data_IF_289757784456
#
_entry.id   IF_289757784456
#
_cell.length_a   1.000
_cell.length_b   1.000
_cell.length_c   1.000
_cell.angle_alpha   90.00
_cell.angle_beta   90.00
_cell.angle_gamma   90.00
#
_symmetry.space_group_name_H-M   'P 1'
#
loop_
_entity.id
_entity.type
_entity.pdbx_description
1 polymer ?
#
# COMPACT_ATOMS: atom_id res chain seq x y z
N UNK A 1 8.19 -9.90 -3.67
CA UNK A 1 7.77 -10.25 -4.93
C UNK A 1 6.30 -10.59 -5.14
N UNK A 2 5.41 -9.85 -4.92
CA UNK A 2 4.00 -10.17 -4.84
C UNK A 2 3.09 -9.54 -5.98
N UNK A 3 3.69 -8.31 -6.22
CA UNK A 3 3.11 -7.65 -7.29
C UNK A 3 4.08 -7.13 -8.59
N UNK A 4 3.12 -7.23 -9.58
CA UNK A 4 3.61 -7.62 -10.71
C UNK A 4 4.26 -5.80 -11.43
N UNK A 5 3.15 -4.89 -11.20
CA UNK A 5 3.41 -3.37 -11.77
C UNK A 5 4.20 -2.84 -10.96
N UNK A 6 5.38 -2.22 -11.65
CA UNK A 6 6.59 -1.87 -10.95
C UNK A 6 6.53 -0.47 -10.04
N UNK A 7 5.09 0.24 -11.02
CA UNK A 7 5.00 1.57 -10.19
C UNK A 7 3.84 1.47 -9.16
N UNK A 8 3.13 0.35 -9.33
CA UNK A 8 2.13 0.18 -7.73
C UNK A 8 3.12 -0.37 -6.82
N UNK A 9 3.93 -1.26 -7.15
CA UNK A 9 5.06 -1.37 -6.07
C UNK A 9 6.35 -0.62 -5.32
N UNK A 10 6.71 0.22 -5.92
CA UNK A 10 7.27 1.30 -5.47
C UNK A 10 6.37 2.05 -4.66
N UNK A 11 5.03 2.76 -4.70
CA UNK A 11 4.45 3.22 -4.11
C UNK A 11 3.77 2.20 -2.79
N UNK A 12 3.80 1.49 -3.14
CA UNK A 12 3.37 -0.30 -1.71
C UNK A 12 4.15 0.24 -1.27
N UNK A 13 5.77 0.00 -1.60
CA UNK A 13 6.86 0.27 -0.39
C UNK A 13 7.29 1.51 -0.26
N UNK A 14 6.87 2.52 -0.76
CA UNK A 14 6.61 3.56 -0.07
C UNK A 14 5.77 3.91 1.25
N UNK A 15 4.45 3.18 0.91
CA UNK A 15 3.74 2.94 2.11
C UNK A 15 4.13 2.05 3.46
N UNK A 16 4.74 1.21 2.83
CA UNK A 16 5.14 0.32 3.80
C UNK A 16 5.96 1.33 4.84
N UNK A 17 7.55 1.71 4.16
CA UNK A 17 8.00 2.49 4.74
C UNK A 17 7.98 3.43 5.52
N UNK A 18 6.68 4.60 5.15
CA UNK A 18 5.98 5.52 6.07
C UNK A 18 4.66 4.87 7.42
N UNK A 19 4.41 3.59 6.94
CA UNK A 19 4.23 2.97 8.41
C UNK A 19 5.20 2.82 9.66
N UNK A 20 6.14 1.95 8.84
CA UNK A 20 7.58 1.87 9.85
C UNK A 20 8.04 3.30 10.31
N UNK A 21 8.15 4.21 9.76
CA UNK A 21 8.53 5.55 9.97
C UNK A 21 7.65 6.15 11.43
N UNK A 22 6.48 6.03 10.66
CA UNK A 22 5.55 5.96 11.69
C UNK A 22 5.29 5.41 13.14
N UNK A 23 5.13 4.54 13.51
CA UNK A 23 5.56 3.33 14.34
C UNK A 23 6.93 3.45 15.30
N UNK A 24 8.11 3.75 14.51
CA UNK A 24 9.34 5.08 14.64
C UNK A 24 9.25 5.56 15.59
N UNK A 25 8.77 6.89 14.83
CA UNK A 25 8.38 8.14 15.64
C UNK A 25 7.43 8.27 17.12
N UNK A 26 6.50 7.61 16.19
CA UNK A 26 5.88 7.11 18.02
C UNK A 26 6.59 6.21 19.53
N UNK A 27 7.61 5.19 18.68
CA UNK A 27 8.59 4.33 19.48
C UNK A 27 9.28 5.48 20.59
N UNK A 28 9.73 6.27 19.60
CA UNK A 28 10.96 7.83 19.94
C UNK A 28 10.24 8.31 20.47
N UNK A 29 8.46 8.89 21.09
CA UNK A 29 8.35 9.99 21.37
C UNK A 29 7.86 9.56 22.46
N UNK A 30 7.68 8.27 22.69
CA UNK A 30 6.97 7.83 23.77
C UNK A 30 8.40 7.34 25.09
N UNK A 31 9.23 6.99 24.34
CA UNK A 31 10.62 6.24 25.08
C UNK A 31 11.45 7.49 25.38
N UNK A 32 11.87 8.18 24.51
CA UNK A 32 13.10 8.71 24.37
C UNK A 32 13.04 10.40 24.84
N UNK A 33 11.53 10.56 23.86
CA UNK A 33 11.09 12.37 24.37
C UNK A 33 10.82 12.80 25.68
N UNK A 34 11.71 13.77 26.46
CA UNK A 34 11.50 14.07 27.85
C UNK A 34 10.69 15.86 28.00
N UNK A 35 10.82 16.48 26.44
CA UNK A 35 11.02 18.10 26.78
C UNK A 35 9.53 17.90 26.03
N UNK A 36 8.47 18.77 26.90
CA UNK A 36 7.47 19.00 25.94
C UNK A 36 7.60 19.71 24.23
N UNK A 37 8.62 20.47 23.94
CA UNK A 37 8.84 20.49 22.52
C UNK A 37 9.32 19.04 21.71
N UNK A 38 10.29 18.59 22.45
CA UNK A 38 10.37 17.05 21.06
C UNK A 38 9.33 16.49 20.99
N UNK A 39 8.52 16.23 22.47
CA UNK A 39 7.33 15.15 22.39
C UNK A 39 6.29 15.91 21.36
N UNK A 40 6.14 17.09 21.11
CA UNK A 40 5.28 18.06 20.27
C UNK A 40 5.75 18.13 18.45
N UNK A 41 6.94 17.78 18.67
CA UNK A 41 7.48 18.32 17.33
C UNK A 41 7.29 16.55 16.46
N UNK A 42 7.60 15.77 17.80
CA UNK A 42 7.67 14.22 16.96
C UNK A 42 6.00 13.69 16.68
N UNK A 43 5.08 14.41 17.39
CA UNK A 43 3.47 14.30 17.18
C UNK A 43 3.29 15.26 15.77
N UNK A 44 3.90 16.49 15.48
CA UNK A 44 3.39 16.70 14.12
C UNK A 44 4.17 15.53 13.20
N UNK A 45 5.53 15.14 13.47
CA UNK A 45 6.21 14.20 12.50
C UNK A 45 4.87 13.19 12.00
N UNK A 46 3.70 13.01 12.96
CA UNK A 46 2.66 11.64 12.49
C UNK A 46 2.01 12.30 11.23
N UNK A 47 2.10 13.69 11.11
CA UNK A 47 1.01 14.34 9.94
C UNK A 47 2.08 13.57 8.67
N UNK A 48 3.20 13.33 8.22
CA UNK A 48 3.55 13.00 7.25
C UNK A 48 3.09 11.52 6.77
N UNK A 49 3.14 10.09 7.59
CA UNK A 49 2.89 9.35 6.88
C UNK A 49 1.15 9.55 7.10
N UNK A 50 0.20 10.63 7.81
CA UNK A 50 -1.40 10.62 7.59
C UNK A 50 -1.58 11.11 6.26
N UNK A 51 -0.47 12.28 6.09
CA UNK A 51 -1.10 12.95 4.96
C UNK A 51 -0.18 12.23 3.42
N UNK A 52 0.91 11.66 3.59
CA UNK A 52 1.36 10.71 2.43
C UNK A 52 1.05 9.50 2.15
N UNK A 53 0.75 8.55 3.03
CA UNK A 53 -0.15 7.24 2.92
C UNK A 53 -1.41 7.49 1.52
N UNK A 54 -2.42 7.95 1.81
CA UNK A 54 -3.72 8.49 1.21
C UNK A 54 -3.64 8.96 -0.34
N UNK A 55 -2.34 9.80 -0.24
CA UNK A 55 -2.02 9.99 -1.28
C UNK A 55 -1.02 9.21 -2.34
N UNK A 56 -0.85 8.41 -1.55
CA UNK A 56 0.18 6.85 -2.27
C UNK A 56 -0.93 6.10 -2.74
N UNK A 57 -1.66 5.60 -2.13
CA UNK A 57 -2.99 4.96 -1.93
C UNK A 57 -3.93 5.29 -3.58
N UNK A 58 -3.99 6.48 -3.64
CA UNK A 58 -4.51 7.18 -4.74
C UNK A 58 -3.69 6.60 -5.78
N UNK A 59 -1.90 7.59 -5.98
CA UNK A 59 -1.24 7.17 -7.63
C UNK A 59 -1.21 5.48 -6.98
N UNK A 60 -1.40 4.28 -6.22
CA UNK A 60 -1.64 2.97 -6.63
C UNK A 60 -3.02 2.93 -7.06
N UNK A 61 -3.98 3.16 -6.95
CA UNK A 61 -5.23 3.22 -7.55
C UNK A 61 -5.47 3.75 -8.78
N UNK A 62 -4.35 4.27 -9.42
CA UNK A 62 -4.37 5.31 -10.70
C UNK A 62 -3.71 4.70 -11.42
N UNK A 63 -2.89 4.24 -10.90
CA UNK A 63 -1.64 3.23 -11.74
C UNK A 63 -2.52 1.56 -12.05
N UNK A 64 -3.33 1.46 -11.45
CA UNK A 64 -3.91 0.27 -11.86
C UNK A 64 -4.22 -0.34 -13.00
N UNK A 65 -4.54 -1.22 -13.57
CA UNK A 65 -4.83 -1.70 -15.08
C UNK A 65 -4.39 -1.05 -16.36
N UNK A 66 -2.96 -0.54 -16.07
CA UNK A 66 -1.95 -0.08 -16.91
C UNK A 66 -0.75 -0.96 -17.24
N UNK A 67 -0.03 -0.56 -18.52
CA UNK A 67 1.09 -1.40 -18.88
C UNK A 67 1.68 -1.53 -17.29
N UNK A 68 2.52 -2.46 -17.67
CA UNK A 68 4.11 -2.55 -16.22
C UNK A 68 4.77 -1.26 -16.22
N UNK A 69 5.27 -0.81 -17.64
CA UNK A 69 5.92 0.31 -18.02
C UNK A 69 4.94 1.20 -17.74
N UNK A 70 3.85 1.82 -17.53
CA UNK A 70 3.18 3.20 -18.08
C UNK A 70 3.24 3.81 -16.49
N UNK A 71 4.09 5.20 -17.04
CA UNK A 71 4.37 6.17 -16.40
C UNK A 71 3.16 6.97 -15.98
N UNK A 72 2.49 6.97 -14.65
CA UNK A 72 1.56 8.44 -14.14
C UNK A 72 2.07 9.67 -15.21
N UNK A 73 0.79 10.37 -16.12
CA UNK A 73 0.92 11.58 -16.19
C UNK A 73 1.43 12.73 -15.11
N UNK A 74 2.72 13.56 -15.90
CA UNK A 74 3.65 14.91 -15.02
C UNK A 74 2.31 15.71 -14.06
N UNK A 75 1.32 15.80 -14.25
CA UNK A 75 0.21 15.97 -13.42
C UNK A 75 -0.13 15.33 -11.90
N UNK A 76 0.24 14.10 -11.87
CA UNK A 76 0.17 13.57 -10.74
C UNK A 76 1.39 13.87 -9.84
N UNK A 77 2.45 14.75 -10.19
CA UNK A 77 3.35 15.45 -9.68
C UNK A 77 3.21 16.56 -8.90
N UNK A 78 1.70 17.36 -9.05
CA UNK A 78 1.23 18.09 -8.10
C UNK A 78 0.47 17.49 -6.66
N UNK A 79 0.13 16.16 -6.60
CA UNK A 79 -0.19 15.41 -5.95
C UNK A 79 1.02 15.43 -4.64
N UNK A 80 2.34 15.24 -4.54
CA UNK A 80 3.52 15.95 -4.40
C UNK A 80 3.50 16.79 -3.83
N UNK A 81 4.01 17.84 -4.52
CA UNK A 81 3.76 19.48 -4.03
C UNK A 81 2.80 19.33 -3.15
N UNK A 82 1.56 18.98 -3.43
CA UNK A 82 0.04 19.38 -2.11
C UNK A 82 0.60 18.93 -0.69
N UNK A 83 1.10 17.13 -0.84
CA UNK A 83 1.23 16.81 -0.06
C UNK A 83 2.58 17.16 0.86
N UNK A 84 3.74 17.58 0.45
CA UNK A 84 4.30 18.26 0.53
C UNK A 84 4.29 19.75 1.86
N UNK A 85 3.51 20.53 1.30
CA UNK A 85 3.08 21.96 1.13
C UNK A 85 2.19 21.76 2.47
N UNK A 86 1.24 20.67 2.71
CA UNK A 86 0.36 20.09 4.01
C UNK A 86 1.04 20.01 5.06
N UNK A 87 2.43 18.85 5.11
CA UNK A 87 3.51 18.56 5.85
C UNK A 87 3.69 19.49 6.51
N UNK A 88 4.80 20.64 5.47
CA UNK A 88 4.51 21.86 6.07
C UNK A 88 4.23 22.59 7.03
N UNK A 89 3.09 23.15 6.68
CA UNK A 89 1.80 23.89 7.16
C UNK A 89 1.64 22.73 8.87
N UNK A 90 1.75 21.82 8.78
CA UNK A 90 1.75 21.91 10.25
C UNK A 90 2.82 21.33 11.06
N UNK A 91 3.87 21.23 10.48
CA UNK A 91 5.51 20.79 11.16
C UNK A 91 5.50 22.35 11.39
N UNK A 92 5.32 23.56 10.85
CA UNK A 92 5.26 24.67 11.04
C UNK A 92 4.45 25.61 12.16
N UNK A 93 3.40 24.51 12.51
CA UNK A 93 2.18 25.07 13.28
C UNK A 93 2.24 26.22 14.36
N UNK A 94 3.36 25.92 15.05
CA UNK A 94 4.43 26.51 16.19
C UNK A 94 4.25 28.29 15.79
N UNK A 95 4.55 28.37 14.38
CA UNK A 95 4.64 29.93 14.16
C UNK A 95 3.42 30.75 13.75
N UNK A 96 2.12 30.13 13.43
CA UNK A 96 1.58 30.43 13.07
C UNK A 96 -0.13 29.99 13.59
N UNK A 97 -0.28 28.39 14.76
CA UNK A 97 -1.53 27.79 15.12
C UNK A 97 -2.58 28.11 14.32
N UNK A 98 -2.58 27.54 12.69
CA UNK A 98 -3.48 27.53 11.89
C UNK A 98 -4.32 26.38 11.89
N UNK A 99 -3.74 25.47 12.16
CA UNK A 99 -3.89 23.84 12.40
C UNK A 99 -4.15 23.38 13.77
N UNK A 100 -3.24 23.50 14.53
CA UNK A 100 -3.76 23.24 16.38
C UNK A 100 -3.74 24.92 16.93
N UNK A 101 -4.38 24.52 17.81
CA UNK A 101 -4.13 26.28 19.20
C UNK A 101 -4.14 25.35 20.36
N UNK A 102 -3.10 25.83 20.95
CA UNK A 102 -2.73 25.08 22.31
C UNK A 102 -3.06 26.44 23.28
N UNK A 103 -3.47 25.93 24.26
CA UNK A 103 -4.02 27.15 25.73
C UNK A 103 -2.47 27.41 26.12
N UNK A 104 -2.41 28.45 27.00
CA UNK A 104 -1.60 28.86 27.76
C UNK A 104 -0.37 29.63 26.69
N UNK A 105 0.85 29.52 27.92
CA UNK A 105 2.23 29.92 27.40
C UNK A 105 2.86 28.74 26.05
N UNK A 106 3.95 29.50 25.32
CA UNK A 106 4.31 28.73 24.37
C UNK A 106 4.95 27.16 25.00
N UNK A 107 5.92 27.42 26.00
CA UNK A 107 6.83 26.46 26.77
C UNK A 107 5.99 25.27 27.64
N UNK A 108 4.59 25.67 27.94
CA UNK A 108 3.97 24.50 28.31
C UNK A 108 2.72 23.53 27.26
N UNK A 109 3.22 24.15 26.07
CA UNK A 109 2.22 23.66 24.80
C UNK A 109 2.63 22.03 24.91
N UNK A 110 2.04 21.40 25.12
CA UNK A 110 2.02 20.07 24.81
C UNK A 110 1.17 19.16 23.68
N UNK A 111 0.69 17.90 23.30
CA UNK A 111 0.38 17.13 22.22
C UNK A 111 -0.70 16.27 23.33
N UNK A 112 -1.70 16.62 24.14
CA UNK A 112 -2.70 16.30 25.45
C UNK A 112 -3.56 17.40 25.02
N UNK A 113 -3.02 18.45 24.87
CA UNK A 113 -4.06 19.54 25.42
C UNK A 113 -4.31 20.59 24.33
N UNK A 114 -5.09 20.49 23.24
CA UNK A 114 -5.18 21.67 22.31
C UNK A 114 -6.66 21.08 21.34
N UNK A 115 -6.90 22.25 20.51
CA UNK A 115 -7.80 22.87 19.82
C UNK A 115 -7.53 22.50 18.40
N UNK A 116 -8.69 22.01 17.53
CA UNK A 116 -8.19 22.25 16.18
C UNK A 116 -9.18 23.06 15.66
N UNK A 117 -7.82 23.97 14.53
CA UNK A 117 -8.12 25.10 13.99
C UNK A 117 -8.22 24.83 12.76
N UNK A 118 -8.77 25.75 11.87
CA UNK A 118 -9.22 25.99 10.46
C UNK A 118 -8.62 25.16 9.46
N UNK A 119 -7.35 25.46 9.88
CA UNK A 119 -6.17 24.57 9.00
C UNK A 119 -6.09 22.86 8.70
N UNK A 120 -6.34 22.45 10.22
CA UNK A 120 -6.71 20.99 10.36
C UNK A 120 -7.74 20.65 9.35
N UNK A 121 -8.74 21.19 9.42
CA UNK A 121 -9.92 20.71 8.51
C UNK A 121 -9.35 20.95 6.80
N UNK A 122 -8.60 21.73 6.45
CA UNK A 122 -7.94 21.97 4.80
C UNK A 122 -7.25 20.52 4.80
N UNK A 123 -6.31 20.09 5.92
CA UNK A 123 -5.41 18.96 5.65
C UNK A 123 -6.31 17.52 5.88
N UNK A 124 -7.58 17.84 6.51
CA UNK A 124 -8.13 16.60 7.03
C UNK A 124 -9.08 16.06 5.69
N UNK A 125 -9.34 17.17 5.42
CA UNK A 125 -10.03 17.02 3.48
C UNK A 125 -9.14 16.87 2.39
N UNK A 126 -8.15 17.08 2.50
CA UNK A 126 -6.89 16.40 1.81
C UNK A 126 -6.89 14.99 1.46
N UNK A 127 -6.79 14.30 3.04
CA UNK A 127 -6.53 13.42 3.66
C UNK A 127 -7.73 12.03 2.82
N UNK A 128 -9.15 12.71 3.22
CA UNK A 128 -10.23 12.72 2.31
C UNK A 128 -10.85 12.68 1.41
N UNK A 129 -10.29 13.70 0.58
CA UNK A 129 -10.52 12.94 -1.09
C UNK A 129 -9.62 12.40 -1.35
N UNK A 130 -8.36 12.21 -0.90
CA UNK A 130 -7.20 10.98 -1.49
C UNK A 130 -7.79 9.96 -1.34
N UNK A 131 -8.30 9.67 0.14
CA UNK A 131 -8.89 8.16 0.25
C UNK A 131 -10.29 8.29 -0.30
N UNK A 132 -10.94 9.14 -0.67
CA UNK A 132 -12.45 8.66 -1.95
C UNK A 132 -12.08 8.56 -2.97
N UNK A 133 -10.64 8.94 -3.45
CA UNK A 133 -10.35 9.11 -4.87
C UNK A 133 -10.28 7.43 -5.40
N UNK A 134 -8.97 7.28 -4.69
CA UNK A 134 -8.25 6.03 -4.32
C UNK A 134 -9.66 5.35 -4.61
N UNK A 135 -10.54 4.74 -3.65
CA UNK A 135 -11.99 4.32 -3.66
C UNK A 135 -12.46 4.32 -5.37
N UNK A 136 -12.67 5.81 -5.39
CA UNK A 136 -13.58 5.43 -6.78
C UNK A 136 -12.35 5.29 -8.29
N UNK A 137 -11.22 5.23 -7.83
CA UNK A 137 -10.48 4.74 -8.77
C UNK A 137 -10.21 3.09 -9.36
N UNK A 138 -10.67 2.60 -7.64
CA UNK A 138 -10.30 1.50 -7.79
C UNK A 138 -11.42 0.67 -8.17
N UNK A 139 -12.76 1.40 -7.55
CA UNK A 139 -13.91 0.62 -8.21
C UNK A 139 -14.17 0.96 -9.71
N UNK A 140 -13.67 2.13 -10.03
CA UNK A 140 -14.08 2.27 -11.38
C UNK A 140 -13.24 1.33 -12.75
N UNK A 141 -12.14 1.04 -12.60
CA UNK A 141 -10.75 0.37 -13.01
C UNK A 141 -11.11 -1.03 -12.43
N UNK A 142 -12.24 -1.78 -11.51
CA UNK A 142 -12.11 -2.70 -11.50
C UNK A 142 -12.89 -3.65 -12.79
N UNK A 143 -12.58 -4.39 -13.79
CA UNK A 143 -13.13 -5.00 -14.91
C UNK A 143 -14.28 -6.05 -14.52
N UNK A 144 -13.36 -6.64 -13.42
CA UNK A 144 -13.67 -8.40 -13.19
C UNK A 144 -14.61 -8.47 -12.09
N UNK A 145 -16.12 -8.73 -12.75
CA UNK A 145 -17.15 -8.66 -12.33
C UNK A 145 -17.26 -9.46 -10.79
N UNK A 146 -16.67 -10.76 -10.86
CA UNK A 146 -16.36 -11.41 -9.47
C UNK A 146 -15.55 -10.26 -8.52
N UNK A 147 -14.71 -10.22 -8.78
CA UNK A 147 -13.79 -8.72 -7.89
C UNK A 147 -14.51 -7.27 -7.27
N UNK A 148 -15.43 -6.91 -8.15
CA UNK A 148 -16.46 -6.21 -8.19
C UNK A 148 -17.29 -6.57 -6.95
N UNK A 149 -18.01 -7.79 -6.94
CA UNK A 149 -18.75 -8.22 -5.80
C UNK A 149 -17.87 -8.00 -4.45
N UNK A 150 -16.44 -8.63 -4.40
CA UNK A 150 -15.48 -8.91 -3.67
C UNK A 150 -15.02 -7.35 -3.19
N UNK A 151 -15.28 -6.50 -3.48
CA UNK A 151 -15.12 -5.26 -3.60
C UNK A 151 -15.54 -4.76 -1.66
N UNK A 152 -16.33 -4.80 -0.90
CA UNK A 152 -16.82 -4.80 0.15
C UNK A 152 -15.37 -5.20 1.23
N UNK A 153 -14.72 -6.33 0.95
CA UNK A 153 -13.47 -6.95 1.55
C UNK A 153 -12.85 -5.68 2.08
N UNK A 154 -11.74 -4.59 1.19
CA UNK A 154 -10.79 -3.52 1.53
C UNK A 154 -11.71 -2.55 1.81
N UNK A 155 -13.26 -2.63 1.81
CA UNK A 155 -13.67 -1.18 1.86
C UNK A 155 -13.89 -1.12 3.56
N UNK A 156 -13.98 -2.33 4.36
CA UNK A 156 -14.55 -2.95 6.00
C UNK A 156 -13.38 -2.36 6.75
N UNK A 157 -12.01 -2.43 6.12
CA UNK A 157 -10.88 -2.00 7.44
C UNK A 157 -11.20 -0.19 7.00
N UNK A 158 -11.42 0.17 5.80
CA UNK A 158 -11.26 1.83 6.08
C UNK A 158 -12.33 2.45 6.45
N UNK A 159 -13.74 1.64 6.42
CA UNK A 159 -14.85 2.45 7.15
C UNK A 159 -14.65 2.27 8.64
N UNK A 160 -13.80 1.17 9.09
CA UNK A 160 -13.43 0.59 10.09
C UNK A 160 -12.63 1.70 10.96
N UNK A 161 -11.85 1.91 9.89
CA UNK A 161 -10.89 2.99 10.30
C UNK A 161 -11.49 4.72 10.49
N UNK A 162 -12.65 4.85 9.81
CA UNK A 162 -12.94 5.99 9.85
C UNK A 162 -13.81 6.17 10.82
N UNK A 163 -14.77 5.59 11.27
CA UNK A 163 -15.23 5.27 12.31
C UNK A 163 -14.58 5.54 13.81
N UNK A 164 -13.61 4.37 13.93
CA UNK A 164 -12.36 4.74 14.95
C UNK A 164 -11.93 6.21 14.98
N UNK A 165 -11.63 7.31 13.82
CA UNK A 165 -11.06 8.22 13.96
C UNK A 165 -12.01 9.08 14.49
N UNK A 166 -13.71 9.14 14.04
CA UNK A 166 -14.23 10.05 14.80
C UNK A 166 -14.65 9.57 16.31
N UNK A 167 -14.84 8.35 16.48
CA UNK A 167 -14.59 8.07 17.80
C UNK A 167 -13.70 8.29 18.53
N UNK A 168 -12.27 8.77 18.34
CA UNK A 168 -11.37 8.65 18.70
C UNK A 168 -11.28 10.19 19.16
N UNK A 169 -11.54 10.96 18.22
CA UNK A 169 -11.57 12.44 18.02
C UNK A 169 -12.81 13.07 18.79
N UNK A 170 -14.00 12.18 18.67
CA UNK A 170 -14.71 12.73 19.81
C UNK A 170 -14.95 12.55 21.05
N UNK A 171 -13.76 11.87 21.43
CA UNK A 171 -13.35 11.05 23.32
C UNK A 171 -14.28 9.90 23.32
N UNK A 172 -14.81 9.72 23.01
CA UNK A 172 -15.61 8.54 23.11
C UNK A 172 -15.02 7.40 23.59
N UNK A 173 -13.66 7.18 22.97
CA UNK A 173 -12.37 6.28 23.12
C UNK A 173 -11.40 7.01 24.73
N UNK A 174 -12.27 6.34 25.47
CA UNK A 174 -11.31 7.37 26.89
C UNK A 174 -10.95 5.71 27.66
N UNK A 175 -9.90 6.47 28.51
CA UNK A 175 -9.66 4.87 29.51
C UNK A 175 -10.28 4.41 30.07
N UNK A 176 -10.52 3.21 29.95
CA UNK A 176 -11.15 2.30 30.82
C UNK A 176 -12.24 1.52 30.02
N UNK A 177 -12.50 2.04 28.48
CA UNK A 177 -13.14 1.15 27.86
C UNK A 177 -12.95 0.49 27.16
N UNK A 178 -13.81 -1.18 26.52
CA UNK A 178 -13.30 -2.06 25.83
C UNK A 178 -11.90 -1.50 24.74
N UNK A 179 -12.49 -1.07 23.97
CA UNK A 179 -12.27 -0.22 22.66
C UNK A 179 -10.92 0.38 23.36
N UNK A 180 -10.75 1.00 24.52
CA UNK A 180 -9.34 1.60 24.59
C UNK A 180 -8.53 0.47 24.93
N UNK A 181 -8.43 -0.28 25.73
CA UNK A 181 -8.06 -1.39 25.79
C UNK A 181 -7.31 -2.39 24.62
N UNK A 182 -8.18 -2.19 23.60
CA UNK A 182 -7.91 -3.14 22.41
C UNK A 182 -7.27 -2.46 21.19
N UNK A 183 -7.41 -1.30 21.05
CA UNK A 183 -7.43 0.04 19.86
C UNK A 183 -6.74 1.46 20.66
N UNK A 184 -6.68 1.42 21.59
CA UNK A 184 -6.22 2.47 22.60
C UNK A 184 -4.97 3.48 22.32
N UNK A 185 -4.03 2.89 21.29
CA UNK A 185 -3.14 3.84 20.26
C UNK A 185 -3.70 3.78 18.61
N UNK A 186 -4.11 5.16 18.69
CA UNK A 186 -4.44 5.27 17.48
C UNK A 186 -3.37 4.71 16.00
N UNK A 187 -2.01 5.01 16.32
CA UNK A 187 -0.91 4.95 15.62
C UNK A 187 -1.33 3.41 14.94
N UNK A 188 -1.14 2.59 15.95
CA UNK A 188 -1.19 1.44 15.60
C UNK A 188 -2.50 0.96 15.19
N UNK A 189 -3.30 0.95 15.37
CA UNK A 189 -4.65 0.88 14.83
C UNK A 189 -5.09 1.17 13.41
N UNK A 190 -4.77 2.42 13.14
CA UNK A 190 -4.83 3.05 12.03
C UNK A 190 -3.70 2.05 10.95
N UNK A 191 -2.66 2.30 11.54
CA UNK A 191 -1.38 1.19 10.95
C UNK A 191 -1.98 0.08 10.27
N UNK A 192 -2.25 -0.72 11.31
CA UNK A 192 -2.76 -2.19 11.21
C UNK A 192 -4.03 -1.89 10.14
N UNK A 193 -5.43 -1.36 10.31
CA UNK A 193 -6.59 -1.49 9.28
C UNK A 193 -6.13 -0.67 7.91
N UNK A 194 -4.68 0.16 7.87
CA UNK A 194 -4.41 0.52 6.15
C UNK A 194 -3.39 -0.78 5.93
N UNK A 195 -2.71 -1.39 6.55
CA UNK A 195 -2.12 -2.71 6.24
C UNK A 195 -3.37 -4.01 5.58
N UNK A 196 -4.10 -3.84 6.38
CA UNK A 196 -5.28 -4.96 5.75
C UNK A 196 -6.29 -4.81 4.79
N UNK A 197 -6.49 -2.97 4.30
CA UNK A 197 -7.27 -2.88 3.40
C UNK A 197 -6.34 -3.18 2.09
N UNK A 198 -4.72 -2.96 2.08
CA UNK A 198 -4.25 -3.59 1.27
C UNK A 198 -3.78 -4.59 0.88
N UNK A 199 -3.78 -5.48 2.05
CA UNK A 199 -3.91 -7.00 1.75
C UNK A 199 -5.14 -7.34 1.30
N UNK A 200 -6.24 -7.01 1.49
CA UNK A 200 -7.45 -7.15 0.55
C UNK A 200 -7.50 -6.79 -0.64
N UNK A 201 -6.79 -5.43 -1.11
CA UNK A 201 -7.22 -5.31 -2.14
C UNK A 201 -6.12 -6.39 -3.54
N UNK A 202 -5.05 -6.55 -2.58
CA UNK A 202 -4.28 -8.05 -3.45
C UNK A 202 -5.23 -9.19 -3.02
N UNK A 203 -5.77 -9.38 -2.36
CA UNK A 203 -6.43 -11.13 -2.14
C UNK A 203 -7.63 -10.79 -2.76
N UNK A 204 -8.72 -9.73 -3.33
CA UNK A 204 -9.16 -9.43 -4.17
C UNK A 204 -9.08 -9.34 -5.59
N UNK A 205 -8.02 -9.30 -5.86
CA UNK A 205 -7.64 -9.31 -7.13
C UNK A 205 -7.02 -7.93 -8.01
N UNK A 206 -7.78 -7.14 -7.11
CA UNK A 206 -7.70 -5.22 -7.25
C UNK A 206 -6.54 -4.97 -7.29
N UNK A 207 -5.31 -5.34 -7.14
CA UNK A 207 -3.90 -5.08 -7.05
C UNK A 207 -3.54 -6.58 -8.24
N UNK A 208 -2.55 -6.67 -8.64
CA UNK A 208 -2.56 -7.30 -9.56
C UNK A 208 -0.95 -8.46 -8.46
N UNK A 209 -1.16 -10.02 -8.97
CA UNK A 209 -0.25 -9.94 -7.95
C UNK A 209 0.24 -11.83 -8.33
N UNK A 210 1.40 -11.77 -8.08
CA UNK A 210 1.89 -13.37 -8.90
C UNK A 210 0.95 -14.40 -8.29
N UNK A 211 0.26 -14.35 -7.52
CA UNK A 211 -0.23 -15.80 -6.83
C UNK A 211 -1.49 -15.91 -8.03
N UNK A 212 -1.56 -15.34 -8.82
CA UNK A 212 -2.99 -15.43 -9.72
C UNK A 212 -2.16 -15.86 -10.83
N UNK A 213 -1.52 -15.28 -11.25
CA UNK A 213 -0.47 -16.29 -12.42
C UNK A 213 0.28 -17.95 -12.12
N UNK A 214 0.26 -18.06 -10.85
CA UNK A 214 0.02 -19.76 -10.45
C UNK A 214 -0.76 -20.72 -10.50
N UNK A 215 -2.01 -19.78 -9.85
CA UNK A 215 -3.27 -20.79 -10.27
C UNK A 215 -3.79 -20.81 -11.79
N UNK A 216 -3.80 -19.62 -12.11
CA UNK A 216 -4.32 -19.85 -13.72
C UNK A 216 -3.11 -21.10 -14.64
N UNK A 217 -1.91 -21.04 -14.28
CA UNK A 217 -0.87 -21.80 -14.98
C UNK A 217 -1.12 -23.09 -14.83
N UNK A 218 -1.37 -23.51 -13.16
CA UNK A 218 -1.39 -25.04 -13.02
C UNK A 218 -2.33 -25.77 -13.51
N UNK A 219 -3.76 -25.62 -13.34
CA UNK A 219 -5.16 -26.38 -13.93
C UNK A 219 -5.22 -25.69 -15.52
N UNK A 220 -3.91 -25.10 -16.18
CA UNK A 220 -3.77 -25.09 -17.83
C UNK A 220 -3.64 -26.50 -18.28
N UNK A 221 -4.59 -26.60 -19.39
CA UNK A 221 -4.11 -28.19 -19.81
C UNK A 221 -2.82 -28.54 -21.24
N UNK A 222 -2.52 -27.17 -21.05
CA UNK A 222 -1.30 -26.57 -22.26
C UNK A 222 0.00 -27.11 -21.07
N UNK A 223 1.19 -28.16 -21.72
CA UNK A 223 2.07 -27.93 -20.71
C UNK A 223 2.93 -27.35 -20.72
N UNK A 224 2.96 -25.99 -19.84
CA UNK A 224 3.77 -25.13 -19.64
C UNK A 224 5.05 -25.32 -18.22
N UNK A 225 6.09 -24.50 -19.10
CA UNK A 225 7.55 -24.30 -17.89
C UNK A 225 7.75 -22.98 -18.08
N UNK A 226 7.76 -22.28 -16.30
CA UNK A 226 8.28 -20.78 -16.42
C UNK A 226 9.51 -20.91 -15.48
N UNK A 227 10.59 -20.81 -16.38
CA UNK A 227 12.02 -20.96 -15.96
C UNK A 227 12.79 -19.40 -15.45
N UNK A 228 13.07 -19.02 -14.56
CA UNK A 228 14.64 -18.00 -14.46
C UNK A 228 16.08 -18.01 -15.56
N UNK A 229 16.38 -17.20 -15.67
CA UNK A 229 17.50 -17.74 -16.62
C UNK A 229 18.55 -18.24 -15.96
N UNK A 230 18.65 -19.11 -15.20
CA UNK A 230 19.43 -20.43 -15.26
C UNK A 230 18.79 -21.68 -15.19
N UNK A 231 17.37 -21.29 -15.87
CA UNK A 231 16.51 -22.48 -16.14
C UNK A 231 16.16 -23.55 -14.71
N UNK A 232 16.50 -22.37 -13.75
CA UNK A 232 15.41 -23.05 -12.39
C UNK A 232 14.03 -22.90 -13.04
N UNK A 233 13.21 -23.97 -12.42
CA UNK A 233 11.65 -24.05 -12.27
C UNK A 233 10.84 -22.84 -11.27
N UNK A 234 10.34 -21.75 -12.37
CA UNK A 234 9.75 -20.91 -11.19
C UNK A 234 8.14 -21.23 -11.08
N UNK A 235 7.76 -21.82 -12.35
CA UNK A 235 6.42 -22.50 -12.09
C UNK A 235 5.99 -23.25 -13.03
N UNK A 236 5.21 -24.68 -13.00
CA UNK A 236 4.89 -25.81 -13.69
C UNK A 236 3.45 -25.84 -14.00
N UNK A 237 2.90 -26.06 -15.20
CA UNK A 237 1.50 -26.69 -15.15
C UNK A 237 1.51 -28.25 -14.64
N UNK A 238 0.36 -28.31 -14.19
CA UNK A 238 0.39 -29.95 -13.53
C UNK A 238 0.13 -30.66 -14.57
N UNK A 239 0.09 -30.68 -15.68
CA UNK A 239 0.20 -31.36 -17.14
C UNK A 239 2.01 -31.40 -17.87
N UNK A 240 2.54 -30.51 -17.08
CA UNK A 240 3.80 -30.34 -17.70
C UNK A 240 4.95 -31.78 -17.02
N UNK A 241 5.52 -32.26 -17.99
CA UNK A 241 6.53 -33.21 -17.61
C UNK A 241 7.89 -32.96 -17.25
N UNK A 242 8.75 -33.10 -16.08
CA UNK A 242 9.59 -33.03 -15.72
C UNK A 242 11.30 -32.97 -16.64
N UNK A 243 11.81 -31.69 -17.21
CA UNK A 243 12.42 -31.65 -18.53
C UNK A 243 13.80 -31.29 -17.54
N UNK A 244 14.98 -32.33 -18.15
CA UNK A 244 16.40 -31.31 -17.50
C UNK A 244 16.66 -30.49 -18.16
N UNK A 245 17.77 -30.02 -17.47
CA UNK A 245 18.29 -28.45 -17.77
C UNK A 245 18.61 -28.39 -19.04
N UNK A 246 19.79 -29.68 -19.41
CA UNK A 246 20.45 -29.40 -20.97
C UNK A 246 19.14 -29.39 -22.05
N UNK A 247 17.98 -30.12 -21.48
CA UNK A 247 17.23 -30.54 -22.67
C UNK A 247 16.34 -29.04 -23.24
N UNK A 248 16.06 -27.80 -21.79
CA UNK A 248 15.86 -26.87 -21.44
C UNK A 248 16.46 -26.13 -22.70
N UNK A 249 17.32 -26.01 -22.28
CA UNK A 249 18.84 -25.26 -22.36
C UNK A 249 18.91 -25.08 -24.27
N UNK A 250 18.72 -26.48 -24.56
CA UNK A 250 18.88 -26.47 -26.30
C UNK A 250 17.54 -26.24 -26.68
N UNK A 251 16.56 -26.56 -26.45
CA UNK A 251 15.39 -25.82 -26.54
C UNK A 251 15.09 -24.20 -26.86
N UNK A 252 16.25 -23.65 -26.03
CA UNK A 252 15.90 -22.20 -26.25
C UNK A 252 16.71 -22.00 -28.15
N UNK A 253 17.53 -22.40 -28.00
CA UNK A 253 17.81 -22.39 -29.70
C UNK A 253 17.30 -22.87 -30.89
N UNK A 254 16.79 -23.96 -30.73
CA UNK A 254 15.91 -24.66 -31.65
C UNK A 254 15.08 -25.49 -30.66
N UNK A 255 13.43 -25.99 -31.51
CA UNK A 255 12.56 -26.69 -31.02
C UNK A 255 13.42 -28.24 -30.93
N UNK A 256 13.33 -29.15 -29.61
CA UNK A 256 14.17 -29.97 -28.98
C UNK A 256 12.73 -31.37 -29.22
N UNK A 257 12.88 -32.34 -29.98
CA UNK A 257 11.96 -33.56 -29.94
C UNK A 257 12.35 -34.41 -28.48
N UNK A 258 11.32 -34.40 -27.59
CA UNK A 258 11.52 -35.19 -26.48
C UNK A 258 11.45 -36.68 -26.93
N UNK A 259 11.41 -37.39 -25.71
CA UNK A 259 11.36 -39.09 -25.97
C UNK A 259 10.34 -39.67 -26.04
N UNK A 260 9.20 -38.85 -25.83
CA UNK A 260 7.74 -39.09 -25.97
C UNK A 260 7.35 -38.33 -27.28
N UNK A 261 7.39 -37.86 -28.20
CA UNK A 261 7.43 -37.25 -29.34
C UNK A 261 6.73 -36.27 -29.10
N UNK A 262 7.17 -35.63 -28.24
CA UNK A 262 6.30 -34.26 -28.41
C UNK A 262 7.38 -33.21 -28.44
N UNK A 263 6.98 -32.10 -28.96
CA UNK A 263 8.07 -31.28 -29.36
C UNK A 263 8.00 -29.78 -28.50
N UNK A 264 9.05 -29.73 -27.84
CA UNK A 264 9.83 -28.66 -27.03
C UNK A 264 9.70 -27.10 -27.54
N UNK A 265 9.32 -26.57 -26.91
CA UNK A 265 9.42 -25.03 -27.56
C UNK A 265 9.66 -23.71 -26.81
N UNK A 266 10.64 -23.07 -26.84
CA UNK A 266 10.70 -21.97 -25.83
C UNK A 266 10.72 -20.46 -26.89
N UNK A 267 10.07 -19.80 -25.47
CA UNK A 267 10.72 -18.40 -25.59
C UNK A 267 11.13 -17.41 -24.32
N UNK A 268 11.97 -16.56 -24.44
CA UNK A 268 12.23 -15.48 -24.07
C UNK A 268 11.77 -14.79 -23.24
N UNK A 269 11.54 -14.71 -22.17
CA UNK A 269 10.75 -13.52 -21.19
C UNK A 269 11.67 -12.74 -20.69
N UNK A 270 10.97 -11.40 -20.03
CA UNK A 270 11.84 -10.88 -18.75
C UNK A 270 12.26 -11.57 -18.01
N UNK A 271 13.37 -11.59 -17.41
CA UNK A 271 13.86 -12.57 -16.27
C UNK A 271 13.78 -14.45 -16.42
N UNK A 272 13.65 -14.82 -17.57
CA UNK A 272 13.77 -15.89 -17.73
C UNK A 272 12.92 -16.46 -19.11
N UNK A 273 12.77 -17.29 -19.73
CA UNK A 273 11.92 -18.46 -20.35
C UNK A 273 11.05 -18.87 -19.87
N UNK A 274 10.10 -19.04 -21.15
CA UNK A 274 8.54 -20.06 -21.27
C UNK A 274 8.82 -20.88 -22.01
N UNK A 275 8.74 -22.21 -21.37
CA UNK A 275 8.43 -23.63 -22.18
C UNK A 275 7.18 -23.94 -22.64
N UNK A 276 6.59 -24.83 -23.66
CA UNK A 276 5.74 -25.57 -24.22
C UNK A 276 5.83 -26.30 -24.74
#
# INVERSE_FOLDING_TARGET
>A
NRIVQIQAKRFMTSIAGLIVFWVAVRSVKFIIAQSPLAVRTLWYMYYIPMIFIPMFALLVALSLGKPENYRLPAVTSLLYVVSALMVIFVLTNDLHCFVFRFPGEREMWNDSDYSYAGGYYIVAGYMLLCTIGAFVALISKCRIPKARKTFIMPLLPVVAMVIYTLLYVSGEITGGTFIHRLAGDMTVTVSLLTALSFEFCIQCGLIRSNTYYIQLLRPCTVPALITDNNYNILLSSDCAEKIDREIMQMANSSPVMLSNGKRLSSAKIKGGYVLW
#
